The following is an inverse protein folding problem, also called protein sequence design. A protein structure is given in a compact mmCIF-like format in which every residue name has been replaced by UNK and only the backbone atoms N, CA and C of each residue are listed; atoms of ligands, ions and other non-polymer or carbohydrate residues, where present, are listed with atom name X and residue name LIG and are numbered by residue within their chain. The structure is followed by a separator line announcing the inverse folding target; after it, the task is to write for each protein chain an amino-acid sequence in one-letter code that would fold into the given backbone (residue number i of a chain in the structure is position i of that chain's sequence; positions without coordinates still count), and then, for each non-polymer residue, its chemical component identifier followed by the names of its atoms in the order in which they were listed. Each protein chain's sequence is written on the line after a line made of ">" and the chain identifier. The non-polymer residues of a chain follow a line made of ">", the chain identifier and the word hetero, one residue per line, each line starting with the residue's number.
data_IF_649133639364
#
_entry.id   IF_649133639364
#
_cell.length_a   1.000
_cell.length_b   1.000
_cell.length_c   1.000
_cell.angle_alpha   90.00
_cell.angle_beta   90.00
_cell.angle_gamma   90.00
#
_symmetry.space_group_name_H-M   'P 1'
#
loop_
_entity.id
_entity.type
_entity.pdbx_description
1 polymer ?
#
# COMPACT_ATOMS: atom_id res chain seq x y z
N UNK A 1 25.74 23.57 -2.71
CA UNK A 1 24.71 24.64 -2.73
C UNK A 1 24.07 24.37 -1.63
N UNK A 2 23.38 25.76 -0.74
CA UNK A 2 22.18 25.89 -0.29
C UNK A 2 20.81 25.18 -0.20
N UNK A 3 19.86 25.08 0.24
CA UNK A 3 18.70 24.62 -0.10
C UNK A 3 17.99 25.55 -0.77
N UNK A 4 17.96 26.59 -0.40
CA UNK A 4 17.07 28.02 -1.08
C UNK A 4 18.21 28.15 -2.02
N UNK A 5 19.48 28.43 -2.30
CA UNK A 5 20.08 28.49 -3.80
C UNK A 5 19.50 27.66 -4.59
N UNK A 6 19.67 26.38 -4.19
CA UNK A 6 19.40 25.07 -5.47
C UNK A 6 17.68 25.40 -5.33
N UNK A 7 17.03 25.75 -4.87
CA UNK A 7 15.58 26.47 -4.99
C UNK A 7 15.51 27.52 -6.19
N UNK A 8 15.94 28.37 -5.68
CA UNK A 8 16.68 29.30 -6.45
C UNK A 8 16.59 28.67 -8.55
N UNK A 9 17.61 28.28 -8.29
CA UNK A 9 18.49 28.06 -9.36
C UNK A 9 17.37 27.27 -10.58
N UNK A 10 16.76 26.05 -9.56
CA UNK A 10 15.21 25.36 -10.39
C UNK A 10 14.03 26.51 -10.54
N UNK A 11 13.81 27.47 -9.74
CA UNK A 11 12.28 28.19 -9.89
C UNK A 11 13.10 28.97 -11.26
N UNK A 12 14.60 29.20 -11.51
CA UNK A 12 14.91 30.42 -12.67
C UNK A 12 14.62 29.18 -14.19
N UNK A 13 15.23 27.75 -14.09
CA UNK A 13 15.08 26.86 -15.09
C UNK A 13 13.32 26.99 -15.31
N UNK A 14 12.45 26.29 -14.30
CA UNK A 14 11.56 26.45 -14.64
C UNK A 14 10.60 27.86 -15.02
N UNK A 15 11.33 29.18 -15.10
CA UNK A 15 11.00 29.89 -15.61
C UNK A 15 9.81 30.87 -14.73
N UNK A 16 9.92 30.86 -13.53
CA UNK A 16 9.13 31.71 -12.53
C UNK A 16 9.41 33.04 -12.10
N UNK A 17 8.70 33.75 -12.77
CA UNK A 17 8.98 35.10 -12.59
C UNK A 17 10.03 35.49 -11.91
N UNK A 18 10.91 36.69 -11.96
CA UNK A 18 11.93 37.10 -10.54
C UNK A 18 11.30 37.44 -9.34
N UNK A 19 10.00 37.93 -9.48
CA UNK A 19 9.24 38.55 -8.47
C UNK A 19 8.61 37.73 -7.94
N UNK A 20 8.05 36.79 -8.09
CA UNK A 20 7.27 35.92 -7.65
C UNK A 20 8.21 34.50 -7.06
N UNK A 21 9.61 34.94 -7.31
CA UNK A 21 10.32 33.35 -6.72
C UNK A 21 10.37 33.36 -5.59
N UNK A 22 10.81 34.27 -4.70
CA UNK A 22 11.29 34.21 -2.92
C UNK A 22 10.16 33.46 -2.68
N UNK A 23 8.90 34.33 -2.97
CA UNK A 23 7.06 33.75 -2.17
C UNK A 23 6.97 32.18 -2.54
N UNK A 24 7.42 31.82 -3.84
CA UNK A 24 7.18 30.82 -4.62
C UNK A 24 8.04 29.70 -3.98
N UNK A 25 9.66 29.94 -3.19
CA UNK A 25 10.68 29.32 -2.43
C UNK A 25 10.05 29.01 -1.32
N UNK A 26 9.75 30.33 -0.55
CA UNK A 26 9.00 29.88 0.98
C UNK A 26 8.14 29.10 1.23
N UNK A 27 6.85 29.74 0.21
CA UNK A 27 5.68 28.64 -0.07
C UNK A 27 6.27 26.72 -0.15
N UNK A 28 7.32 26.70 -0.91
CA UNK A 28 7.72 25.27 -1.28
C UNK A 28 8.46 24.83 0.39
N UNK A 29 9.30 25.45 0.72
CA UNK A 29 10.16 25.16 2.08
C UNK A 29 9.02 24.70 2.91
N UNK A 30 7.70 25.33 2.95
CA UNK A 30 6.71 25.46 4.17
C UNK A 30 6.23 24.15 3.96
N UNK A 31 5.66 24.14 2.38
CA UNK A 31 5.10 22.93 2.48
C UNK A 31 5.09 21.53 2.88
N UNK A 32 7.07 21.66 2.54
CA UNK A 32 7.60 20.41 2.87
C UNK A 32 8.56 20.22 4.25
N UNK A 33 8.16 21.28 5.49
CA UNK A 33 8.47 21.38 6.28
C UNK A 33 10.06 21.41 6.88
N UNK A 34 10.82 22.20 5.44
CA UNK A 34 12.09 22.28 5.72
C UNK A 34 12.67 24.08 5.97
N UNK A 35 12.13 24.73 6.34
CA UNK A 35 12.13 26.24 6.65
C UNK A 35 13.77 26.14 7.11
N UNK A 36 13.55 25.48 8.23
CA UNK A 36 14.95 25.53 9.29
C UNK A 36 16.30 25.18 8.48
N UNK A 37 15.77 24.70 7.44
CA UNK A 37 16.90 24.06 6.60
C UNK A 37 17.32 24.90 5.14
N UNK A 38 16.94 26.03 5.36
CA UNK A 38 16.91 26.77 4.25
C UNK A 38 18.62 27.01 3.82
N UNK A 39 19.25 27.61 4.61
CA UNK A 39 20.61 27.77 4.73
C UNK A 39 21.30 26.90 4.60
N UNK A 40 20.97 25.30 5.38
CA UNK A 40 21.71 24.53 5.10
C UNK A 40 22.47 23.81 3.40
N UNK A 41 23.65 23.63 3.73
CA UNK A 41 24.12 22.88 2.45
C UNK A 41 23.34 21.12 2.15
N UNK A 42 22.71 21.10 0.62
CA UNK A 42 22.03 19.98 0.95
C UNK A 42 22.64 18.60 1.11
N UNK A 43 24.40 18.83 0.83
CA UNK A 43 25.58 17.36 0.99
C UNK A 43 24.95 17.10 2.59
N UNK A 44 24.90 17.75 3.31
CA UNK A 44 24.94 17.65 4.87
C UNK A 44 23.18 16.96 5.53
N UNK A 45 22.35 17.07 4.48
CA UNK A 45 21.32 16.90 5.19
C UNK A 45 21.18 15.45 5.19
N UNK A 46 20.09 14.65 6.16
CA UNK A 46 20.14 13.40 6.24
C UNK A 46 19.31 13.11 4.62
N UNK A 47 19.06 11.63 4.15
CA UNK A 47 18.27 11.23 3.51
C UNK A 47 16.73 11.78 3.30
N UNK A 48 15.98 11.71 4.33
CA UNK A 48 14.91 12.54 4.54
C UNK A 48 15.05 13.86 4.39
N UNK A 49 15.25 14.78 4.83
CA UNK A 49 15.85 15.89 4.25
C UNK A 49 15.88 16.18 2.79
N UNK A 50 16.80 15.58 2.32
CA UNK A 50 17.23 15.39 0.99
C UNK A 50 15.63 15.19 -0.47
N UNK A 51 14.86 14.18 0.16
CA UNK A 51 13.76 13.76 -0.35
C UNK A 51 13.34 15.11 0.04
N UNK A 52 12.74 15.72 1.07
CA UNK A 52 11.79 16.69 1.11
C UNK A 52 12.52 17.90 0.63
N UNK A 53 13.50 18.06 0.21
CA UNK A 53 14.37 19.23 -0.47
C UNK A 53 13.72 18.94 -2.40
N UNK A 54 13.73 17.32 -2.72
CA UNK A 54 13.14 16.86 -4.14
C UNK A 54 12.24 17.18 -4.02
N UNK A 55 10.78 17.47 -2.96
CA UNK A 55 9.66 17.16 -3.07
C UNK A 55 9.63 18.66 -3.24
N UNK A 56 10.17 19.86 -2.39
CA UNK A 56 10.25 21.30 -2.81
C UNK A 56 10.61 21.75 -4.08
N UNK A 57 11.93 21.42 -4.71
CA UNK A 57 12.31 21.31 -6.01
C UNK A 57 11.08 21.15 -7.06
N UNK A 58 9.93 20.06 -6.88
CA UNK A 58 8.64 19.43 -7.84
C UNK A 58 7.78 20.83 -7.75
N UNK A 59 7.45 21.45 -6.53
CA UNK A 59 6.94 22.73 -6.33
C UNK A 59 7.01 23.78 -6.53
N UNK A 60 7.87 23.77 -6.47
CA UNK A 60 8.65 25.66 -6.66
C UNK A 60 7.66 26.58 -7.65
N UNK A 61 7.69 25.92 -8.95
CA UNK A 61 7.10 25.98 -10.09
C UNK A 61 5.43 26.06 -10.36
N UNK A 62 4.72 25.58 -8.71
CA UNK A 62 3.58 25.57 -8.68
C UNK A 62 2.71 24.83 -9.79
N UNK A 63 3.16 23.42 -10.12
CA UNK A 63 2.50 22.94 -10.98
C UNK A 63 1.48 22.09 -10.43
N UNK A 64 0.23 21.87 -12.04
CA UNK A 64 -0.86 21.45 -11.71
C UNK A 64 -0.96 19.76 -11.54
N UNK A 65 0.49 19.35 -12.39
CA UNK A 65 0.57 17.65 -11.63
C UNK A 65 2.16 17.60 -11.48
N UNK A 66 2.41 17.01 -10.33
CA UNK A 66 3.58 16.38 -9.76
C UNK A 66 3.53 14.99 -9.84
N UNK A 67 4.74 14.62 -10.67
CA UNK A 67 5.21 13.13 -10.79
C UNK A 67 6.39 12.45 -9.31
N UNK A 68 5.96 11.86 -8.70
CA UNK A 68 6.90 11.11 -7.77
C UNK A 68 7.01 10.02 -8.06
N UNK A 69 8.32 9.74 -8.01
CA UNK A 69 8.92 8.26 -8.32
C UNK A 69 9.75 8.16 -7.26
N UNK A 70 9.15 6.27 -6.86
CA UNK A 70 9.75 5.91 -5.27
C UNK A 70 10.03 6.92 -3.97
N UNK A 71 9.26 7.99 -3.39
CA UNK A 71 9.23 9.30 -3.09
C UNK A 71 9.39 8.47 -1.51
N UNK A 72 9.86 6.91 -1.17
CA UNK A 72 9.77 7.06 0.45
C UNK A 72 10.58 5.61 0.49
N UNK A 73 11.39 5.35 -0.90
CA UNK A 73 12.12 4.40 -0.71
C UNK A 73 13.58 4.82 0.26
N UNK A 74 13.77 4.12 0.99
CA UNK A 74 14.91 3.66 1.97
C UNK A 74 14.94 5.36 3.12
N UNK A 75 13.61 5.14 3.63
CA UNK A 75 13.45 6.07 4.32
C UNK A 75 13.33 5.52 5.73
N UNK A 76 13.28 5.69 6.72
CA UNK A 76 13.28 5.28 8.27
C UNK A 76 11.22 4.90 8.19
N UNK A 77 10.90 4.48 9.47
CA UNK A 77 9.17 3.98 9.53
C UNK A 77 8.83 5.45 9.66
N UNK A 78 9.25 6.23 9.98
CA UNK A 78 8.78 7.90 10.80
C UNK A 78 8.55 8.25 9.53
N UNK A 79 9.83 9.03 8.37
CA UNK A 79 10.56 9.67 7.49
C UNK A 79 9.44 9.21 6.64
N UNK A 80 8.74 7.84 6.76
CA UNK A 80 7.73 7.29 5.40
C UNK A 80 6.59 8.03 5.78
N UNK A 81 6.07 7.79 7.00
CA UNK A 81 4.80 8.58 7.64
C UNK A 81 4.34 9.83 7.60
N UNK A 82 5.94 10.58 7.57
CA UNK A 82 5.93 12.34 7.22
C UNK A 82 5.81 12.84 5.79
N UNK A 83 6.60 12.26 4.79
CA UNK A 83 6.72 12.37 3.52
C UNK A 83 5.15 11.82 2.70
N UNK A 84 4.34 10.59 3.39
CA UNK A 84 2.79 10.17 3.09
C UNK A 84 2.22 11.66 3.36
N UNK A 85 2.44 12.03 4.93
CA UNK A 85 1.19 12.77 5.08
C UNK A 85 1.43 14.39 4.13
N UNK A 86 3.06 14.48 4.16
CA UNK A 86 3.04 15.73 2.94
C UNK A 86 2.48 15.69 1.48
N UNK A 87 2.37 14.30 1.06
CA UNK A 87 1.83 13.87 -0.32
C UNK A 87 0.11 14.28 -0.15
N UNK A 88 -0.36 13.42 1.05
CA UNK A 88 -1.59 13.77 0.98
C UNK A 88 -1.97 15.17 1.49
N UNK A 89 -1.07 16.08 1.58
CA UNK A 89 -1.55 17.69 1.94
C UNK A 89 -1.39 18.24 0.64
N UNK A 90 -0.50 17.70 -0.31
CA UNK A 90 -0.51 18.82 -1.66
C UNK A 90 -1.71 17.90 -2.33
N UNK A 91 -1.96 16.85 -2.10
CA UNK A 91 -3.30 16.28 -2.82
C UNK A 91 -4.51 16.94 -2.80
N UNK A 92 -4.72 18.34 -2.27
CA UNK A 92 -5.84 18.82 -2.27
C UNK A 92 -5.97 20.21 -3.45
N UNK A 93 -4.79 20.17 -4.03
CA UNK A 93 -4.03 21.60 -4.70
C UNK A 93 -3.64 21.03 -5.62
N UNK A 94 -2.80 19.97 -5.79
CA UNK A 94 -2.16 19.42 -6.99
C UNK A 94 -2.74 18.00 -7.04
N UNK A 95 -2.74 17.69 -8.52
CA UNK A 95 -2.67 16.32 -8.92
C UNK A 95 -1.44 15.37 -8.70
N UNK A 96 -1.12 14.02 -8.30
CA UNK A 96 0.35 13.76 -7.72
C UNK A 96 -0.29 12.31 -8.62
N UNK A 97 1.00 12.13 -9.25
CA UNK A 97 1.42 10.75 -9.90
C UNK A 97 1.96 9.82 -9.00
N UNK A 98 1.87 8.84 -8.51
CA UNK A 98 3.01 8.06 -7.54
C UNK A 98 3.49 6.87 -8.32
N UNK A 99 4.39 6.66 -8.74
CA UNK A 99 5.17 5.20 -8.47
C UNK A 99 5.34 4.92 -7.22
N UNK A 100 5.34 3.43 -7.16
CA UNK A 100 5.91 2.44 -6.04
C UNK A 100 5.38 1.32 -6.26
N UNK A 101 6.77 0.29 -5.58
CA UNK A 101 6.09 -1.23 -5.36
C UNK A 101 5.88 -1.46 -4.04
N UNK A 102 5.70 -0.08 -3.21
CA UNK A 102 5.23 -0.63 -2.03
C UNK A 102 4.14 -0.63 -2.08
N UNK A 103 2.89 -1.76 -2.34
CA UNK A 103 1.73 -2.03 -1.96
C UNK A 103 0.60 -1.39 -0.75
N UNK A 104 0.87 -1.43 0.54
CA UNK A 104 0.93 -1.34 1.90
C UNK A 104 0.60 0.84 1.36
N UNK A 105 1.56 1.11 0.93
CA UNK A 105 1.40 2.70 0.96
C UNK A 105 0.43 3.40 -0.43
N UNK A 106 0.63 2.38 -1.20
CA UNK A 106 -0.49 2.58 -2.05
C UNK A 106 -2.18 2.49 -1.74
N UNK A 107 -2.27 1.59 -0.69
CA UNK A 107 -3.36 1.73 -0.20
C UNK A 107 -4.05 3.32 0.20
N UNK A 108 -2.62 3.21 1.47
CA UNK A 108 -3.02 4.59 1.96
C UNK A 108 -2.53 5.98 1.62
N UNK A 109 -2.40 6.03 0.35
CA UNK A 109 -2.16 7.29 0.05
C UNK A 109 -2.89 7.80 -1.05
N UNK A 110 -3.29 6.82 -1.94
CA UNK A 110 -3.75 6.73 -3.31
C UNK A 110 -5.05 6.61 -3.47
N UNK A 111 -6.14 7.46 -3.98
CA UNK A 111 -7.10 7.67 -4.44
C UNK A 111 -7.44 6.23 -5.50
N UNK A 112 -6.90 6.36 -6.53
CA UNK A 112 -6.61 5.74 -7.75
C UNK A 112 -5.64 5.28 -8.13
N UNK A 113 -5.67 3.49 -8.24
CA UNK A 113 -4.70 3.11 -9.04
C UNK A 113 -4.51 2.37 -10.15
N UNK A 114 -3.46 2.56 -10.70
CA UNK A 114 -3.12 1.84 -12.34
C UNK A 114 -2.14 0.70 -11.78
N UNK A 115 -2.72 -0.43 -12.22
CA UNK A 115 -1.51 -1.37 -12.21
C UNK A 115 -1.05 -1.77 -13.64
N UNK A 116 0.22 -1.87 -13.66
CA UNK A 116 1.09 -2.23 -15.20
C UNK A 116 1.35 -3.83 -14.95
N UNK A 117 1.55 -3.99 -15.97
CA UNK A 117 1.86 -5.77 -16.33
C UNK A 117 2.54 -5.46 -17.75
N UNK A 118 3.52 -6.05 -17.63
CA UNK A 118 4.51 -6.21 -18.85
C UNK A 118 4.10 -5.24 -20.50
N UNK A 119 4.31 -3.92 -19.92
CA UNK A 119 3.97 -2.68 -20.14
C UNK A 119 2.41 -2.32 -20.76
N UNK A 120 1.59 -3.17 -20.25
CA UNK A 120 0.16 -2.98 -20.45
C UNK A 120 -1.10 -2.32 -19.28
N UNK A 121 -1.67 -1.63 -19.36
CA UNK A 121 -2.49 -1.34 -18.10
C UNK A 121 -3.57 -2.86 -18.13
N UNK A 122 -2.93 -3.32 -16.58
CA UNK A 122 -4.24 -4.57 -16.04
C UNK A 122 -5.40 -4.37 -15.42
N UNK A 123 -5.10 -3.40 -14.72
CA UNK A 123 -6.34 -2.45 -14.04
C UNK A 123 -6.06 -1.10 -13.70
N UNK A 124 -7.28 -0.46 -13.83
CA UNK A 124 -7.27 1.30 -12.76
C UNK A 124 -8.91 1.04 -12.16
N UNK A 125 -8.19 1.39 -10.53
CA UNK A 125 -9.64 1.74 -9.85
C UNK A 125 -9.17 1.98 -8.59
N UNK A 126 -10.23 2.28 -7.44
CA UNK A 126 -9.98 2.79 -6.90
C UNK A 126 -8.65 1.49 -5.87
N UNK A 127 -8.06 2.02 -4.46
CA UNK A 127 -7.82 0.54 -4.03
C UNK A 127 -8.99 -1.08 -3.38
N UNK A 128 -10.08 0.06 -2.70
CA UNK A 128 -11.45 -0.87 -2.10
C UNK A 128 -11.66 -1.51 -3.44
N UNK A 129 -12.04 -0.91 -4.23
CA UNK A 129 -12.78 -1.68 -5.29
C UNK A 129 -11.78 -2.84 -6.05
N UNK A 130 -10.67 -2.52 -6.01
CA UNK A 130 -9.28 -3.58 -6.80
C UNK A 130 -9.44 -4.71 -6.07
N UNK A 131 -9.26 -4.21 -4.10
CA UNK A 131 -10.01 -5.71 -3.47
C UNK A 131 -11.21 -6.31 -3.52
N UNK A 132 -12.18 -5.45 -3.64
CA UNK A 132 -13.44 -6.25 -4.06
C UNK A 132 -13.74 -6.90 -5.14
N UNK A 133 -13.09 -6.42 -5.97
CA UNK A 133 -13.42 -6.94 -7.33
C UNK A 133 -12.39 -8.25 -7.97
N UNK A 134 -11.77 -8.82 -6.67
CA UNK A 134 -11.17 -10.14 -6.69
C UNK A 134 -12.43 -10.98 -5.89
N UNK A 135 -12.73 -11.63 -7.36
CA UNK A 135 -13.37 -13.31 -6.97
C UNK A 135 -13.38 -13.89 -6.17
N UNK A 136 -11.93 -13.95 -5.00
CA UNK A 136 -11.83 -14.67 -4.09
C UNK A 136 -12.97 -14.38 -3.18
N UNK A 137 -13.45 -15.73 -2.58
CA UNK A 137 -13.97 -15.18 -1.53
C UNK A 137 -13.47 -14.70 -0.23
N UNK A 138 -14.31 -14.25 1.00
CA UNK A 138 -13.29 -13.58 1.84
C UNK A 138 -12.52 -14.34 2.42
N UNK A 139 -11.21 -14.48 3.08
CA UNK A 139 -10.29 -15.53 3.77
C UNK A 139 -10.51 -15.22 5.38
N UNK A 140 -11.27 -16.49 5.87
CA UNK A 140 -11.18 -16.28 7.57
C UNK A 140 -9.99 -16.77 7.82
N UNK A 141 -9.00 -16.65 8.40
CA UNK A 141 -8.43 -17.05 9.22
C UNK A 141 -8.77 -17.33 10.89
N UNK A 142 -7.90 -18.48 11.04
CA UNK A 142 -8.60 -19.32 12.30
C UNK A 142 -7.37 -19.90 13.36
N UNK A 143 -7.56 -19.38 14.52
CA UNK A 143 -6.05 -19.91 15.66
C UNK A 143 -6.93 -20.70 16.54
N UNK A 144 -6.84 -21.60 16.48
CA UNK A 144 -7.49 -23.07 17.15
C UNK A 144 -6.61 -23.90 17.94
N UNK A 145 -6.88 -24.79 18.94
CA UNK A 145 -6.41 -25.23 19.72
C UNK A 145 -7.26 -26.77 19.77
N UNK A 146 -6.92 -27.82 18.30
CA UNK A 146 -7.36 -28.88 17.96
C UNK A 146 -6.90 -29.71 17.48
N UNK A 147 -7.29 -31.33 17.29
CA UNK A 147 -6.27 -32.10 16.30
C UNK A 147 -6.77 -31.86 14.94
N UNK A 148 -5.55 -31.53 13.72
CA UNK A 148 -5.39 -31.26 12.65
C UNK A 148 -6.53 -31.88 12.26
N UNK A 149 -6.71 -32.94 11.75
CA UNK A 149 -7.57 -33.81 10.86
C UNK A 149 -8.98 -33.48 11.09
N UNK A 150 -9.58 -33.16 12.49
CA UNK A 150 -11.06 -33.43 13.00
C UNK A 150 -11.10 -31.82 13.02
N UNK A 151 -10.02 -30.74 12.87
CA UNK A 151 -10.18 -28.97 12.19
C UNK A 151 -10.59 -29.11 11.01
N UNK A 152 -9.74 -29.69 9.89
CA UNK A 152 -9.73 -29.43 8.44
C UNK A 152 -10.69 -29.91 8.19
N UNK A 153 -12.10 -31.28 8.60
CA UNK A 153 -12.81 -32.05 8.30
C UNK A 153 -14.16 -31.14 8.79
N UNK A 154 -13.79 -30.42 9.99
CA UNK A 154 -15.15 -29.40 10.37
C UNK A 154 -15.28 -28.15 9.73
N UNK A 155 -14.32 -27.52 9.10
CA UNK A 155 -14.11 -26.66 8.42
C UNK A 155 -14.55 -26.69 6.64
N UNK A 156 -14.09 -27.83 6.76
CA UNK A 156 -14.76 -28.11 5.02
C UNK A 156 -16.51 -28.16 4.71
N UNK A 157 -16.93 -28.69 6.35
CA UNK A 157 -18.30 -29.00 6.16
C UNK A 157 -19.06 -27.42 6.47
N UNK A 158 -18.50 -26.48 6.84
CA UNK A 158 -19.48 -25.47 6.75
C UNK A 158 -19.77 -24.82 5.27
N UNK A 159 -20.91 -24.63 5.74
CA UNK A 159 -21.57 -23.85 4.76
C UNK A 159 -21.38 -22.90 3.67
N UNK A 160 -20.64 -22.38 2.28
CA UNK A 160 -19.82 -21.42 2.04
C UNK A 160 -18.44 -21.24 2.62
N UNK A 161 -17.91 -22.22 3.01
CA UNK A 161 -16.21 -22.47 2.57
C UNK A 161 -16.24 -23.47 1.57
N UNK A 162 -15.69 -22.65 0.80
CA UNK A 162 -14.51 -23.46 -0.59
C UNK A 162 -12.96 -23.77 -0.53
N UNK A 163 -12.18 -23.47 0.40
CA UNK A 163 -11.20 -23.86 0.22
C UNK A 163 -10.61 -24.22 1.83
N UNK A 164 -10.20 -24.79 1.91
CA UNK A 164 -9.50 -25.10 3.66
C UNK A 164 -7.93 -25.18 3.28
N UNK A 165 -7.17 -24.89 3.76
CA UNK A 165 -5.63 -24.86 4.63
C UNK A 165 -5.28 -24.86 6.01
N UNK A 166 -5.01 -25.76 6.29
CA UNK A 166 -4.48 -25.81 7.68
C UNK A 166 -2.71 -26.15 7.41
N UNK A 167 -2.26 -24.91 8.26
CA UNK A 167 -1.06 -24.94 8.68
C UNK A 167 -0.30 -25.93 9.39
N UNK A 168 0.88 -26.43 9.12
CA UNK A 168 1.41 -27.54 10.41
C UNK A 168 1.33 -27.08 11.79
N UNK A 169 0.69 -27.76 12.93
CA UNK A 169 0.87 -27.24 15.00
C UNK A 169 2.49 -26.34 14.97
N UNK A 170 2.24 -25.24 15.81
CA UNK A 170 3.02 -24.36 16.37
C UNK A 170 3.66 -25.13 17.54
N UNK A 171 4.92 -25.14 18.08
CA UNK A 171 5.57 -25.71 18.95
C UNK A 171 4.20 -25.73 20.40
N UNK A 172 3.44 -24.59 20.24
CA UNK A 172 2.66 -24.13 21.59
C UNK A 172 1.15 -25.13 21.21
N UNK A 173 0.73 -26.05 20.33
CA UNK A 173 0.27 -26.76 19.90
C UNK A 173 -0.89 -26.21 19.37
N UNK A 174 -0.92 -25.19 18.94
CA UNK A 174 -2.56 -23.99 17.93
C UNK A 174 -1.60 -24.30 16.46
N UNK A 175 -3.12 -24.79 15.96
CA UNK A 175 -2.99 -24.94 14.45
C UNK A 175 -3.73 -23.28 13.87
N UNK A 176 -3.21 -23.06 13.05
CA UNK A 176 -3.56 -21.78 11.97
C UNK A 176 -4.54 -22.63 10.38
N UNK A 177 -5.26 -21.79 10.15
CA UNK A 177 -6.41 -22.92 9.29
C UNK A 177 -6.98 -21.04 8.39
N UNK A 178 -6.78 -21.17 7.38
CA UNK A 178 -7.21 -20.51 6.40
C UNK A 178 -8.20 -21.11 5.66
N UNK A 179 -9.35 -20.30 5.52
CA UNK A 179 -11.08 -20.91 4.81
C UNK A 179 -11.34 -19.84 3.70
N UNK A 180 -11.31 -20.37 2.84
CA UNK A 180 -11.50 -19.15 1.47
C UNK A 180 -12.97 -19.76 1.68
N UNK A 181 -14.38 -18.52 1.55
CA UNK A 181 -15.20 -18.57 1.62
C UNK A 181 -15.49 -17.84 0.14
N UNK A 182 -17.19 -18.91 -0.09
CA UNK A 182 -17.59 -17.98 -1.58
C UNK A 182 -18.42 -16.82 -1.07
N UNK A 183 -18.31 -16.17 -2.58
CA UNK A 183 -18.66 -14.85 -2.53
C UNK A 183 -19.25 -13.77 -1.87
N UNK A 184 -19.31 -12.74 -0.90
CA UNK A 184 -20.28 -12.08 -0.59
C UNK A 184 -21.26 -13.31 1.44
N UNK A 185 -20.38 -14.64 1.59
CA UNK A 185 -20.67 -14.71 2.76
C UNK A 185 -20.00 -14.83 4.02
N UNK A 186 -20.49 -14.38 4.88
CA UNK A 186 -19.36 -14.00 6.30
C UNK A 186 -19.72 -15.61 7.22
N UNK A 187 -18.63 -16.21 6.87
CA UNK A 187 -18.90 -17.41 8.07
C UNK A 187 -18.13 -17.54 9.31
N UNK A 188 -17.75 -16.41 9.52
CA UNK A 188 -17.30 -16.62 11.09
C UNK A 188 -17.57 -17.24 12.28
N UNK A 189 -19.08 -16.47 12.50
CA UNK A 189 -20.21 -17.01 13.02
C UNK A 189 -20.37 -19.08 13.04
N UNK A 190 -20.69 -19.30 12.03
CA UNK A 190 -20.62 -20.92 12.00
C UNK A 190 -19.35 -20.95 12.61
N UNK A 191 -18.09 -20.64 12.04
CA UNK A 191 -16.87 -21.26 12.15
C UNK A 191 -16.82 -21.37 14.15
N UNK A 192 -17.38 -20.23 14.76
CA UNK A 192 -16.93 -20.24 16.37
C UNK A 192 -17.96 -20.81 16.66
N UNK A 193 -19.54 -21.16 16.45
CA UNK A 193 -20.56 -22.06 16.88
C UNK A 193 -19.82 -23.20 16.81
N UNK A 194 -19.19 -23.58 15.89
CA UNK A 194 -18.65 -25.12 15.66
C UNK A 194 -17.88 -25.24 16.44
N UNK A 195 -16.35 -24.70 16.38
CA UNK A 195 -15.02 -24.90 17.09
C UNK A 195 -15.57 -24.75 18.90
N UNK A 196 -16.74 -24.11 19.30
CA UNK A 196 -17.00 -23.63 20.64
C UNK A 196 -18.00 -25.49 20.74
N UNK A 197 -19.08 -26.05 19.69
CA UNK A 197 -19.90 -26.72 20.09
C UNK A 197 -18.88 -28.40 20.40
N UNK A 198 -17.10 -28.15 20.16
CA UNK A 198 -16.26 -29.32 20.04
C UNK A 198 -15.22 -29.53 20.87
N UNK A 199 -15.54 -28.09 22.03
CA UNK A 199 -14.68 -28.00 23.15
C UNK A 199 -13.88 -27.71 22.84
N UNK A 200 -13.06 -26.95 21.72
CA UNK A 200 -11.66 -26.58 21.10
C UNK A 200 -11.43 -25.08 21.62
N UNK A 201 -10.41 -24.49 22.04
CA UNK A 201 -10.16 -23.52 22.34
C UNK A 201 -9.87 -22.46 21.36
N UNK A 202 -10.57 -21.04 20.60
CA UNK A 202 -10.77 -20.26 19.88
C UNK A 202 -9.18 -19.01 20.55
N UNK A 203 -8.58 -18.92 19.50
CA UNK A 203 -7.60 -17.90 19.89
C UNK A 203 -7.50 -16.75 18.74
N UNK A 204 -7.90 -17.33 17.87
CA UNK A 204 -8.35 -16.31 16.73
C UNK A 204 -9.67 -16.64 15.70
N UNK A 205 -9.87 -15.33 15.21
CA UNK A 205 -11.27 -15.51 14.59
C UNK A 205 -11.07 -14.62 13.66
N UNK A 206 -10.84 -14.13 12.33
CA UNK A 206 -10.97 -12.72 11.62
C UNK A 206 -10.93 -12.70 10.06
N UNK A 207 -12.11 -11.85 9.64
CA UNK A 207 -11.85 -11.81 8.43
C UNK A 207 -10.36 -11.62 7.56
N UNK A 208 -10.21 -11.76 6.77
CA UNK A 208 -8.56 -11.45 5.73
C UNK A 208 -8.96 -10.98 4.49
N UNK A 209 -9.04 -9.73 4.40
CA UNK A 209 -9.29 -8.89 3.07
C UNK A 209 -8.19 -9.37 2.43
N UNK A 210 -8.11 -10.26 0.79
CA UNK A 210 -7.30 -9.74 0.50
C UNK A 210 -6.43 -8.39 -0.09
N UNK A 211 -5.53 -8.49 0.04
CA UNK A 211 -4.55 -7.14 0.03
C UNK A 211 -3.95 -6.91 -1.78
N UNK A 212 -3.43 -5.35 -1.84
CA UNK A 212 -2.96 -5.19 -3.03
C UNK A 212 -2.29 -5.78 -3.46
N UNK A 213 -1.06 -6.79 -2.88
CA UNK A 213 0.00 -7.77 -3.01
C UNK A 213 -0.93 -8.92 -3.57
N UNK A 214 -2.22 -9.69 -3.49
CA UNK A 214 -2.81 -10.81 -3.64
C UNK A 214 -3.13 -10.19 -4.78
N UNK A 215 -3.81 -9.00 -5.08
CA UNK A 215 -4.21 -8.95 -6.37
C UNK A 215 -3.08 -8.56 -7.52
N UNK A 216 -1.86 -7.63 -7.01
CA UNK A 216 -0.69 -7.72 -7.99
C UNK A 216 0.02 -9.14 -8.58
N UNK A 217 -0.14 -10.15 -7.71
CA UNK A 217 0.21 -11.20 -7.84
C UNK A 217 -0.57 -12.21 -8.61
N UNK A 218 -1.82 -12.06 -8.34
CA UNK A 218 -2.67 -12.19 -9.48
C UNK A 218 -3.01 -12.51 -10.69
N UNK A 219 -2.84 -10.87 -10.38
CA UNK A 219 -2.95 -10.16 -12.49
C UNK A 219 -1.62 -10.39 -13.12
N UNK A 220 -0.40 -10.66 -12.39
CA UNK A 220 0.80 -10.51 -12.79
C UNK A 220 1.20 -12.41 -13.62
N UNK A 221 0.66 -13.06 -12.29
CA UNK A 221 0.62 -14.79 -12.72
C UNK A 221 -0.12 -15.63 -13.28
N UNK A 222 -1.99 -14.77 -13.60
CA UNK A 222 -2.47 -15.38 -14.60
C UNK A 222 -2.41 -15.56 -15.88
N UNK A 223 -1.56 -14.52 -16.16
CA UNK A 223 -0.58 -13.86 -17.83
C UNK A 223 0.39 -15.11 -17.68
N UNK A 224 1.09 -15.58 -17.10
CA UNK A 224 1.76 -16.72 -17.22
C UNK A 224 0.98 -18.10 -17.65
N UNK A 225 0.16 -18.44 -17.19
CA UNK A 225 -0.26 -19.80 -17.64
C UNK A 225 -1.32 -19.51 -18.67
N UNK A 226 -1.72 -18.49 -19.10
CA UNK A 226 -1.83 -18.50 -20.74
C UNK A 226 -0.96 -18.20 -21.77
N UNK A 227 0.06 -18.09 -21.39
CA UNK A 227 1.51 -17.97 -22.89
C UNK A 227 1.64 -19.29 -22.88
N UNK A 228 1.85 -20.05 -22.12
CA UNK A 228 2.03 -21.35 -21.83
C UNK A 228 0.87 -22.64 -22.59
N UNK A 229 -0.42 -22.40 -23.11
CA UNK A 229 -1.24 -22.85 -23.66
C UNK A 229 -0.85 -22.26 -25.76
N UNK A 230 -0.17 -21.14 -25.75
CA UNK A 230 -0.23 -20.89 -26.89
C UNK A 230 1.10 -21.09 -27.74
N UNK A 231 1.92 -22.39 -27.58
CA UNK A 231 2.84 -22.89 -28.10
C UNK A 231 2.59 -24.07 -28.48
#
# INVERSE_FOLDING_TARGET
>A
MTVEAYLDFVARIKNVPAEKRADRIADALKKTNIVDKRTELIKRLSRGYKQRVGLAQALVHDPDVIILDEPTVGLDPKQIIEVRNLIKGLAGTHTIILSTHILPEVSMTCDRVVIINKGKIAAVDTPQNLTAQLKGGQKVRVEVQAPEKPLRDLLTQIPGASRVQVEPARADGRLHATVETAQGKDIRSAIAAKIAEKGWSLYELRGVSLSLEDIFLQLTTDDAAHAEQSN
#
